data_IF_734242666114
#
_entry.id   IF_734242666114
#
_cell.length_a   1.000
_cell.length_b   1.000
_cell.length_c   1.000
_cell.angle_alpha   90.00
_cell.angle_beta   90.00
_cell.angle_gamma   90.00
#
_symmetry.space_group_name_H-M   'P 1'
#
loop_
_entity.id
_entity.type
_entity.pdbx_description
1 polymer ?
#
# COMPACT_ATOMS: atom_id res chain seq x y z
N UNK A 1 -33.99 25.36 56.27
CA UNK A 1 -34.18 24.78 54.82
C UNK A 1 -32.92 25.46 54.28
N UNK A 2 -32.09 24.27 53.93
CA UNK A 2 -31.02 24.93 53.01
C UNK A 2 -31.14 23.83 51.91
N UNK A 3 -31.25 24.74 50.61
CA UNK A 3 -31.33 24.39 49.15
C UNK A 3 -29.64 23.79 48.84
N UNK A 4 -29.14 22.66 48.92
CA UNK A 4 -28.13 21.98 47.69
C UNK A 4 -28.54 22.52 46.49
N UNK A 5 -27.68 23.49 45.74
CA UNK A 5 -27.58 24.09 44.70
C UNK A 5 -26.21 22.85 44.42
N UNK A 6 -26.35 21.47 43.33
CA UNK A 6 -25.65 20.58 42.96
C UNK A 6 -25.40 21.49 41.43
N UNK A 7 -23.98 21.71 41.02
CA UNK A 7 -24.30 22.39 39.47
C UNK A 7 -23.58 21.23 38.34
N UNK A 8 -24.32 21.57 37.51
CA UNK A 8 -24.25 20.90 36.00
C UNK A 8 -23.63 21.47 35.28
N UNK A 9 -21.95 21.00 36.14
CA UNK A 9 -20.91 20.77 35.12
C UNK A 9 -20.20 19.49 35.03
N UNK A 10 -20.70 18.70 34.37
CA UNK A 10 -20.37 17.01 34.37
C UNK A 10 -20.69 16.56 32.65
N UNK A 11 -21.11 17.27 31.72
CA UNK A 11 -21.81 16.84 30.90
C UNK A 11 -21.12 17.39 29.59
N UNK A 12 -20.29 18.17 29.30
CA UNK A 12 -19.40 18.58 28.04
C UNK A 12 -18.20 17.48 27.66
N UNK A 13 -17.70 17.14 28.44
CA UNK A 13 -16.15 16.48 28.17
C UNK A 13 -16.05 15.06 27.26
N UNK A 14 -17.37 14.19 27.21
CA UNK A 14 -17.34 13.20 26.22
C UNK A 14 -17.31 13.28 24.94
N UNK A 15 -17.66 14.23 24.60
CA UNK A 15 -18.03 14.28 22.65
C UNK A 15 -16.55 14.89 21.91
N UNK A 16 -16.09 15.56 22.51
CA UNK A 16 -14.18 15.62 22.01
C UNK A 16 -13.41 14.66 21.46
N UNK A 17 -13.17 13.55 21.84
CA UNK A 17 -12.56 12.30 21.62
C UNK A 17 -12.61 11.73 20.38
N UNK A 18 -13.86 11.34 19.71
CA UNK A 18 -13.89 10.92 18.68
C UNK A 18 -13.63 11.46 17.23
N UNK A 19 -13.76 12.65 17.09
CA UNK A 19 -13.52 13.74 16.04
C UNK A 19 -12.33 13.40 15.43
N UNK A 20 -10.98 12.91 16.39
CA UNK A 20 -9.88 13.43 16.07
C UNK A 20 -9.32 12.10 14.84
N UNK A 21 -9.51 10.62 15.36
CA UNK A 21 -9.61 9.55 14.48
C UNK A 21 -9.85 9.62 13.28
N UNK A 22 -11.26 10.10 12.94
CA UNK A 22 -11.51 9.84 11.65
C UNK A 22 -11.16 11.46 10.36
N UNK A 23 -10.64 11.92 11.25
CA UNK A 23 -9.96 13.57 10.22
C UNK A 23 -8.62 13.08 10.12
N UNK A 24 -7.79 12.67 10.85
CA UNK A 24 -6.30 12.04 10.46
C UNK A 24 -6.40 10.80 9.57
N UNK A 25 -7.47 9.78 9.18
CA UNK A 25 -7.47 9.00 8.30
C UNK A 25 -7.41 9.49 7.04
N UNK A 26 -8.53 10.73 6.91
CA UNK A 26 -9.08 11.40 5.82
C UNK A 26 -8.24 12.09 4.96
N UNK A 27 -7.32 12.72 5.96
CA UNK A 27 -5.65 13.59 5.49
C UNK A 27 -5.32 12.61 4.91
N UNK A 28 -5.47 11.59 5.53
CA UNK A 28 -3.98 10.67 4.99
C UNK A 28 -4.32 10.13 3.12
N UNK A 29 -5.72 10.15 2.58
CA UNK A 29 -5.77 9.97 1.58
C UNK A 29 -5.98 10.86 0.63
N UNK A 30 -6.25 12.34 0.96
CA UNK A 30 -6.46 13.32 0.38
C UNK A 30 -5.57 13.67 -0.92
N UNK A 31 -3.83 13.56 -0.99
CA UNK A 31 -3.05 13.64 -2.04
C UNK A 31 -3.84 12.56 -3.33
N UNK A 32 -4.02 11.00 -2.57
CA UNK A 32 -4.54 10.18 -3.86
C UNK A 32 -5.65 10.79 -4.42
N UNK A 33 -6.72 11.84 -3.62
CA UNK A 33 -7.92 11.92 -4.26
C UNK A 33 -7.59 13.13 -5.29
N UNK A 34 -6.06 14.68 -4.89
CA UNK A 34 -5.80 15.28 -6.08
C UNK A 34 -5.58 14.32 -7.74
N UNK A 35 -5.45 12.98 -7.64
CA UNK A 35 -4.80 12.31 -8.72
C UNK A 35 -3.33 12.56 -8.68
N UNK A 36 -2.76 11.96 -9.99
CA UNK A 36 -1.40 11.63 -10.48
C UNK A 36 0.17 11.57 -9.52
N UNK A 37 -0.35 10.52 -8.71
CA UNK A 37 0.07 10.47 -7.47
C UNK A 37 0.39 8.83 -7.72
N UNK A 38 2.26 8.40 -7.26
CA UNK A 38 2.20 6.83 -7.27
C UNK A 38 1.86 6.66 -6.18
N UNK A 39 1.09 5.24 -5.79
CA UNK A 39 0.82 4.75 -5.36
C UNK A 39 1.68 3.00 -4.86
N UNK A 40 2.40 3.30 -4.27
CA UNK A 40 3.10 1.87 -3.92
C UNK A 40 2.35 1.26 -2.49
N UNK A 41 1.98 -0.44 -2.46
CA UNK A 41 1.51 -1.40 -1.96
C UNK A 41 2.71 -2.13 -1.64
N UNK A 42 3.07 -2.19 -0.26
CA UNK A 42 3.56 -3.73 -0.02
C UNK A 42 2.62 -4.83 -0.40
N UNK A 43 3.07 -6.38 -0.31
CA UNK A 43 2.12 -7.25 -0.80
C UNK A 43 1.64 -7.35 0.52
N UNK A 44 0.31 -7.92 0.59
CA UNK A 44 -0.53 -8.50 2.01
C UNK A 44 0.19 -9.28 2.92
N UNK A 45 -0.14 -9.83 3.47
CA UNK A 45 0.33 -10.62 5.09
C UNK A 45 0.32 -12.25 4.33
N UNK A 46 2.08 -11.93 4.27
CA UNK A 46 2.40 -13.52 3.20
C UNK A 46 3.69 -13.98 4.93
N UNK A 47 3.22 -15.04 5.90
CA UNK A 47 4.02 -15.42 6.80
C UNK A 47 5.67 -15.60 6.46
N UNK A 48 6.33 -15.44 7.21
CA UNK A 48 8.03 -16.16 7.11
C UNK A 48 8.62 -15.03 6.24
N UNK A 49 9.81 -15.09 5.99
CA UNK A 49 10.84 -14.14 5.85
C UNK A 49 11.39 -14.89 4.22
N UNK A 50 11.05 -14.48 2.90
CA UNK A 50 12.13 -14.53 2.13
C UNK A 50 11.48 -15.62 1.14
N UNK A 51 11.41 -16.31 0.35
CA UNK A 51 10.87 -17.97 -0.30
C UNK A 51 12.12 -19.22 -0.11
N UNK A 52 11.19 -20.33 -0.13
CA UNK A 52 11.88 -21.21 0.27
C UNK A 52 13.16 -21.32 -0.97
N UNK A 53 14.44 -22.01 -0.74
CA UNK A 53 15.16 -22.55 -1.73
C UNK A 53 14.82 -23.14 -3.02
N UNK A 54 14.84 -22.53 -4.21
CA UNK A 54 14.70 -23.59 -5.88
C UNK A 54 13.49 -22.88 -5.92
N UNK A 55 12.80 -21.50 -5.44
CA UNK A 55 11.38 -21.36 -5.82
C UNK A 55 11.02 -20.92 -7.34
N UNK A 56 10.37 -21.36 -7.98
CA UNK A 56 9.96 -20.57 -9.55
C UNK A 56 9.01 -19.95 -9.58
N UNK A 57 9.34 -18.07 -10.27
CA UNK A 57 8.35 -17.25 -10.41
C UNK A 57 6.94 -17.87 -10.89
N UNK A 58 7.25 -18.52 -11.83
CA UNK A 58 6.01 -19.24 -12.42
C UNK A 58 5.45 -20.44 -12.13
N UNK A 59 5.53 -20.71 -10.73
CA UNK A 59 4.58 -21.50 -9.55
C UNK A 59 4.68 -21.23 -8.73
N UNK A 60 3.60 -21.13 -8.09
CA UNK A 60 3.03 -20.37 -6.66
C UNK A 60 3.31 -21.45 -5.72
N UNK A 61 3.30 -22.87 -6.17
CA UNK A 61 3.19 -23.78 -4.88
C UNK A 61 4.85 -23.86 -4.17
N UNK A 62 5.80 -23.48 -5.00
CA UNK A 62 6.89 -23.19 -4.72
C UNK A 62 7.34 -21.68 -3.82
N UNK A 63 6.41 -21.16 -3.53
CA UNK A 63 6.59 -19.60 -3.32
C UNK A 63 6.02 -19.72 -1.77
N UNK A 64 6.43 -18.24 -0.99
CA UNK A 64 5.71 -17.97 0.06
C UNK A 64 4.65 -17.42 -0.30
N UNK A 65 3.62 -17.24 0.04
CA UNK A 65 2.44 -16.87 -0.42
C UNK A 65 1.67 -16.24 0.44
N UNK A 66 0.61 -15.76 0.24
CA UNK A 66 -0.76 -14.57 1.42
C UNK A 66 -1.10 -15.58 2.17
N UNK A 67 -1.21 -15.41 3.42
CA UNK A 67 -2.06 -15.92 4.52
C UNK A 67 -3.57 -15.32 3.87
N UNK A 68 -4.61 -16.45 4.58
CA UNK A 68 -6.36 -15.78 5.08
C UNK A 68 -5.87 -14.56 5.33
N UNK A 69 -5.33 -14.20 6.16
CA UNK A 69 -5.24 -12.91 6.52
C UNK A 69 -4.75 -11.84 5.75
N UNK A 70 -3.98 -12.34 5.12
CA UNK A 70 -3.58 -11.36 3.82
C UNK A 70 -4.61 -10.80 2.49
N UNK A 71 -4.86 -12.39 2.33
CA UNK A 71 -6.09 -12.01 1.29
C UNK A 71 -7.35 -11.48 1.62
N UNK A 72 -7.80 -11.39 3.17
CA UNK A 72 -8.88 -10.54 3.67
C UNK A 72 -7.91 -9.16 3.66
N UNK A 73 -6.80 -8.79 3.93
CA UNK A 73 -6.18 -7.59 4.07
C UNK A 73 -6.18 -7.00 2.70
N UNK A 74 -5.77 -7.55 1.67
CA UNK A 74 -6.24 -7.40 0.18
C UNK A 74 -7.51 -7.06 -0.12
N UNK A 75 -8.47 -7.44 0.49
CA UNK A 75 -10.30 -6.97 0.05
C UNK A 75 -10.08 -5.55 0.97
N UNK A 76 -9.30 -5.62 1.88
CA UNK A 76 -9.63 -4.58 3.04
C UNK A 76 -9.17 -3.36 2.10
N UNK A 77 -7.99 -3.97 1.66
CA UNK A 77 -7.28 -2.40 0.85
C UNK A 77 -8.43 -2.15 -0.44
N UNK A 78 -9.02 -2.99 -1.21
CA UNK A 78 -9.65 -2.43 -2.56
C UNK A 78 -10.72 -1.75 -1.70
N UNK A 79 -11.59 -1.95 -0.48
CA UNK A 79 -12.43 -1.50 -0.03
C UNK A 79 -12.10 -0.38 0.66
N UNK A 80 -10.72 0.45 0.79
CA UNK A 80 -10.03 1.80 0.97
C UNK A 80 -10.23 2.79 0.06
N UNK A 81 -10.03 1.75 -1.43
CA UNK A 81 -9.82 3.21 -2.89
C UNK A 81 -11.33 2.87 -2.96
N UNK A 82 -12.00 2.06 -2.79
CA UNK A 82 -13.07 2.29 -3.48
C UNK A 82 -13.94 3.73 -2.09
N UNK A 83 -13.94 3.34 -1.25
CA UNK A 83 -14.33 4.12 0.39
C UNK A 83 -13.98 5.76 -0.02
N UNK A 84 -12.77 5.73 -0.66
CA UNK A 84 -12.15 7.07 -0.72
C UNK A 84 -12.18 8.10 -2.14
N UNK A 85 -12.88 7.28 -2.81
CA UNK A 85 -13.05 7.38 -4.24
C UNK A 85 -11.83 7.98 -4.88
N UNK A 86 -10.74 6.65 -4.98
CA UNK A 86 -9.87 6.77 -5.28
C UNK A 86 -9.69 6.52 -7.04
N UNK A 87 -9.40 7.73 -8.09
CA UNK A 87 -8.93 7.53 -9.42
C UNK A 87 -8.20 6.79 -9.70
N UNK A 88 -7.78 5.18 -10.49
CA UNK A 88 -6.94 4.62 -10.82
C UNK A 88 -6.86 4.29 -12.34
N UNK A 89 -5.58 4.90 -12.69
CA UNK A 89 -5.76 4.64 -14.24
C UNK A 89 -4.46 3.10 -14.15
N UNK A 90 -3.80 2.79 -13.82
CA UNK A 90 -3.40 1.42 -13.76
C UNK A 90 -2.87 0.40 -12.70
N UNK A 91 -3.24 -0.60 -12.59
CA UNK A 91 -2.50 -1.44 -11.22
C UNK A 91 -1.43 -2.39 -11.96
N UNK A 92 -0.08 -2.00 -11.49
CA UNK A 92 1.02 -3.14 -12.03
C UNK A 92 1.06 -3.69 -10.61
N UNK A 93 2.05 -4.65 -10.80
CA UNK A 93 2.49 -5.68 -9.61
C UNK A 93 3.79 -6.48 -10.27
N UNK A 94 4.78 -6.77 -9.13
CA UNK A 94 5.48 -7.68 -9.28
C UNK A 94 5.08 -9.15 -9.66
N UNK A 95 5.75 -9.92 -10.09
CA UNK A 95 5.79 -11.64 -10.94
C UNK A 95 5.40 -12.41 -9.46
N UNK A 96 5.61 -12.17 -8.44
CA UNK A 96 5.38 -12.81 -7.34
C UNK A 96 4.09 -12.97 -6.62
N UNK A 97 4.02 -14.64 -6.69
CA UNK A 97 2.51 -14.85 -6.70
C UNK A 97 1.88 -14.22 -5.00
N UNK A 98 2.63 -13.51 -4.16
CA UNK A 98 1.76 -12.81 -2.86
C UNK A 98 1.28 -11.57 -3.59
N UNK A 99 2.31 -11.21 -4.36
CA UNK A 99 1.66 -9.79 -4.98
C UNK A 99 0.70 -9.63 -6.12
N UNK A 100 0.28 -10.50 -7.03
CA UNK A 100 -0.49 -10.75 -7.72
C UNK A 100 -1.68 -11.11 -7.03
N UNK A 101 -1.82 -11.94 -5.76
CA UNK A 101 -2.98 -12.27 -5.70
C UNK A 101 -3.38 -10.83 -4.41
N UNK A 102 -2.36 -10.47 -3.64
CA UNK A 102 -2.78 -8.87 -3.54
C UNK A 102 -3.58 -8.20 -4.71
N UNK A 103 -3.41 -8.02 -5.61
CA UNK A 103 -3.81 -6.70 -6.84
C UNK A 103 -4.79 -7.66 -7.10
N UNK A 104 -5.03 -8.86 -7.34
CA UNK A 104 -6.41 -9.60 -7.63
C UNK A 104 -7.20 -9.33 -6.42
N UNK A 105 -7.02 -9.84 -5.23
CA UNK A 105 -8.46 -9.52 -4.16
C UNK A 105 -8.70 -7.95 -4.01
N UNK A 106 -7.33 -6.88 -4.07
CA UNK A 106 -7.57 -5.92 -4.13
C UNK A 106 -8.44 -4.98 -5.57
N UNK A 107 -8.32 -5.13 -6.59
CA UNK A 107 -8.36 -4.61 -7.69
C UNK A 107 -8.90 -5.67 -8.75
N UNK A 108 -8.53 -6.64 -9.12
CA UNK A 108 -9.14 -7.60 -9.84
C UNK A 108 -8.36 -7.38 -10.50
N UNK A 109 -8.08 -6.45 -11.69
CA UNK A 109 -7.31 -6.58 -13.46
C UNK A 109 -6.51 -5.59 -12.69
N UNK A 110 -4.92 -6.26 -13.24
CA UNK A 110 -3.86 -5.69 -12.82
C UNK A 110 -2.28 -6.08 -14.53
N UNK A 111 -1.28 -5.80 -14.81
CA UNK A 111 -0.18 -5.89 -15.05
C UNK A 111 0.98 -6.41 -14.85
N UNK A 112 1.26 -7.09 -14.88
CA UNK A 112 2.60 -8.14 -14.23
C UNK A 112 4.16 -6.51 -14.70
N UNK A 113 5.05 -6.21 -14.12
CA UNK A 113 5.93 -5.56 -14.10
C UNK A 113 7.30 -5.68 -13.25
N UNK A 114 8.10 -6.49 -14.27
CA UNK A 114 9.14 -6.91 -13.81
C UNK A 114 10.32 -5.98 -12.79
N UNK A 115 10.19 -4.86 -13.05
CA UNK A 115 10.53 -3.75 -12.32
C UNK A 115 10.49 -3.61 -10.83
N UNK A 116 9.21 -4.38 -11.02
CA UNK A 116 8.35 -4.51 -9.27
C UNK A 116 9.21 -5.97 -8.61
N UNK A 117 9.26 -6.43 -9.37
CA UNK A 117 10.01 -8.35 -8.67
C UNK A 117 10.88 -7.52 -7.22
N UNK A 118 11.10 -8.76 -6.05
CA UNK A 118 11.55 -8.50 -5.16
C UNK A 118 13.23 -8.90 -5.66
N UNK A 119 13.98 -7.66 -4.56
CA UNK A 119 15.44 -7.91 -4.43
C UNK A 119 16.14 -8.47 -3.40
N UNK A 120 15.20 -8.82 -2.28
CA UNK A 120 15.48 -9.10 -1.04
C UNK A 120 16.25 -10.72 -0.87
N UNK A 121 16.51 -11.26 -2.04
CA UNK A 121 16.93 -12.21 -1.67
C UNK A 121 18.04 -12.66 -3.11
N UNK A 122 18.95 -13.65 -2.73
CA UNK A 122 20.30 -13.82 -4.20
C UNK A 122 19.38 -14.65 -4.86
N UNK A 123 19.48 -14.99 -6.39
CA UNK A 123 20.29 -14.40 -7.26
C UNK A 123 19.33 -12.87 -7.48
N UNK A 124 17.95 -12.47 -7.13
CA UNK A 124 16.90 -11.65 -7.59
C UNK A 124 18.21 -9.93 -6.97
N UNK A 125 18.84 -9.85 -6.04
CA UNK A 125 19.17 -8.79 -5.29
C UNK A 125 20.20 -8.00 -6.20
N UNK A 126 21.09 -8.90 -7.30
CA UNK A 126 21.60 -8.09 -8.51
C UNK A 126 20.97 -7.25 -9.34
N UNK A 127 19.58 -7.44 -9.00
CA UNK A 127 18.70 -6.95 -10.17
C UNK A 127 17.91 -5.47 -9.63
N UNK A 128 18.50 -4.75 -8.76
CA UNK A 128 17.88 -3.85 -8.11
C UNK A 128 18.45 -2.57 -8.77
N UNK A 129 19.50 -2.50 -9.13
CA UNK A 129 20.37 -1.12 -9.78
C UNK A 129 19.01 -1.10 -11.15
N UNK A 130 19.05 -2.36 -12.16
CA UNK A 130 18.41 -1.81 -12.92
C UNK A 130 16.63 -1.57 -13.22
N UNK A 131 16.23 -2.63 -12.04
CA UNK A 131 14.47 -2.55 -11.82
C UNK A 131 14.21 -1.03 -11.37
N UNK A 132 14.94 -0.40 -9.98
CA UNK A 132 15.22 0.74 -9.94
C UNK A 132 15.42 2.29 -11.02
N UNK A 133 16.11 1.62 -11.95
CA UNK A 133 16.06 2.63 -13.00
C UNK A 133 15.00 2.67 -14.37
N UNK A 134 14.62 0.86 -14.29
CA UNK A 134 13.48 0.55 -15.42
C UNK A 134 12.17 1.41 -14.61
N UNK A 135 11.71 1.20 -13.55
CA UNK A 135 10.92 2.26 -12.67
C UNK A 135 10.48 3.29 -13.24
N UNK A 136 11.88 4.18 -12.48
CA UNK A 136 11.78 5.59 -12.61
C UNK A 136 11.51 6.11 -13.92
N UNK A 137 12.12 5.25 -15.03
CA UNK A 137 11.68 5.27 -16.14
C UNK A 137 10.43 5.73 -16.69
N UNK A 138 9.55 4.49 -16.47
CA UNK A 138 8.27 4.33 -16.99
C UNK A 138 7.57 5.36 -16.04
N UNK A 139 7.76 5.21 -14.39
CA UNK A 139 7.17 6.81 -14.10
C UNK A 139 7.11 7.85 -14.43
N UNK A 140 8.30 8.37 -15.09
CA UNK A 140 8.39 9.79 -15.79
C UNK A 140 7.91 10.28 -16.97
N UNK A 141 7.73 9.25 -17.44
CA UNK A 141 6.94 8.73 -18.66
C UNK A 141 5.58 8.67 -19.00
N UNK A 142 4.82 8.23 -16.99
CA UNK A 142 3.34 7.94 -16.86
C UNK A 142 2.88 9.40 -17.49
N UNK A 143 1.50 9.48 -18.00
CA UNK A 143 0.59 10.51 -17.26
C UNK A 143 -0.77 10.40 -16.86
N UNK A 144 -0.88 10.29 -15.81
CA UNK A 144 -2.23 9.84 -15.19
C UNK A 144 -3.57 10.25 -15.71
N UNK A 145 -3.03 11.46 -16.26
CA UNK A 145 -4.36 12.04 -16.34
C UNK A 145 -5.27 12.71 -15.52
N UNK A 146 -5.42 13.25 -14.13
CA UNK A 146 -5.87 12.67 -12.69
C UNK A 146 -6.38 11.58 -12.53
N UNK A 147 -5.24 10.64 -12.88
CA UNK A 147 -5.84 9.08 -11.82
C UNK A 147 -4.71 8.66 -11.48
N UNK A 148 -4.52 7.66 -10.95
CA UNK A 148 -3.13 7.71 -9.82
C UNK A 148 -3.12 6.03 -10.77
N UNK A 149 -1.10 5.71 -9.96
CA UNK A 149 -0.58 4.48 -10.76
C UNK A 149 -0.48 3.47 -9.52
N UNK A 150 -0.80 2.54 -9.30
CA UNK A 150 -0.90 1.88 -8.18
C UNK A 150 0.04 0.74 -8.65
N UNK A 151 1.15 0.73 -7.77
CA UNK A 151 2.31 -0.29 -7.47
C UNK A 151 2.79 -1.37 -6.94
N UNK A 152 2.09 -2.83 -7.08
CA UNK A 152 2.11 -3.28 -5.71
C UNK A 152 3.47 -4.44 -6.07
N UNK A 153 4.21 -4.13 -4.89
CA UNK A 153 5.22 -4.99 -5.06
C UNK A 153 5.47 -5.27 -3.62
N UNK A 154 7.28 -5.18 -3.56
CA UNK A 154 7.64 -5.42 -1.61
C UNK A 154 8.74 -4.46 -1.40
N UNK A 155 8.75 -4.99 -0.09
CA UNK A 155 9.16 -3.90 0.50
C UNK A 155 11.10 -3.40 0.62
N UNK A 156 11.32 -4.15 0.06
CA UNK A 156 12.99 -3.60 -0.77
C UNK A 156 12.79 -2.92 -1.56
N UNK A 157 12.06 -2.83 -2.65
CA UNK A 157 11.82 -1.68 -3.42
C UNK A 157 11.19 -0.51 -3.46
N UNK A 158 10.29 -0.39 -2.43
CA UNK A 158 9.57 0.55 -1.77
C UNK A 158 10.97 1.69 -1.08
N UNK A 159 11.66 0.69 -0.29
CA UNK A 159 12.78 1.58 0.90
C UNK A 159 13.54 1.84 -0.53
N UNK A 160 14.32 1.01 -1.42
CA UNK A 160 15.43 1.45 -2.11
C UNK A 160 14.69 2.72 -3.04
N UNK A 161 13.10 3.07 -3.14
CA UNK A 161 13.10 4.40 -4.04
C UNK A 161 12.48 5.35 -3.03
N UNK A 162 11.71 5.27 -2.35
CA UNK A 162 10.95 6.22 -1.13
C UNK A 162 11.93 6.50 0.07
N UNK A 163 12.90 5.24 0.48
CA UNK A 163 13.16 5.38 1.91
C UNK A 163 12.27 5.09 2.83
N UNK A 164 10.90 4.72 2.68
CA UNK A 164 9.74 4.46 3.43
C UNK A 164 9.98 2.55 3.77
N UNK A 165 9.97 2.47 4.83
CA UNK A 165 10.13 0.79 5.34
C UNK A 165 8.80 0.09 5.75
N UNK A 166 7.96 -0.43 4.66
CA UNK A 166 6.27 -0.02 4.60
C UNK A 166 6.26 -1.83 5.85
N UNK A 167 5.24 -1.93 6.52
CA UNK A 167 4.38 -3.26 6.64
C UNK A 167 3.90 -3.47 5.49
N UNK A 168 3.35 -5.24 6.05
CA UNK A 168 2.66 -5.69 4.91
C UNK A 168 1.28 -4.94 4.52
N UNK A 169 0.58 -5.09 3.39
CA UNK A 169 0.00 -4.47 2.96
C UNK A 169 -0.22 -2.54 3.18
N UNK A 170 0.66 -2.43 3.91
CA UNK A 170 0.93 -0.78 3.92
C UNK A 170 0.84 0.07 2.71
N UNK A 171 0.02 0.94 2.59
CA UNK A 171 -0.17 2.01 1.38
C UNK A 171 0.76 3.27 1.47
N UNK A 172 1.65 3.37 0.43
CA UNK A 172 2.88 4.30 0.45
C UNK A 172 2.24 5.32 -0.49
N UNK A 173 2.00 6.45 -0.73
CA UNK A 173 1.40 7.70 -1.55
C UNK A 173 2.63 8.58 -1.58
N UNK A 174 3.11 8.80 -3.01
CA UNK A 174 4.11 9.45 -2.99
C UNK A 174 3.94 10.94 -4.42
N UNK A 175 4.58 11.63 -4.99
CA UNK A 175 4.93 12.31 -5.90
C UNK A 175 5.25 11.65 -6.75
N UNK A 176 5.90 12.36 -8.04
CA UNK A 176 6.58 11.38 -9.27
C UNK A 176 7.84 11.40 -8.80
N UNK A 177 8.73 12.16 -8.19
CA UNK A 177 9.89 12.33 -7.58
C UNK A 177 10.13 11.36 -5.89
N UNK A 178 9.17 11.12 -5.81
CA UNK A 178 9.31 9.92 -4.81
C UNK A 178 8.94 10.38 -3.33
N UNK A 179 9.09 11.45 -3.34
CA UNK A 179 9.05 12.15 -1.70
C UNK A 179 7.70 11.34 -1.58
N UNK A 180 7.17 11.28 -0.05
CA UNK A 180 6.72 10.24 0.59
C UNK A 180 5.45 11.35 0.93
N UNK A 181 3.97 11.81 0.54
CA UNK A 181 3.27 12.13 1.20
C UNK A 181 2.63 11.50 2.22
N UNK A 182 2.15 10.56 2.04
CA UNK A 182 1.49 10.07 3.56
C UNK A 182 1.60 8.50 3.06
N UNK A 183 1.35 7.94 4.50
CA UNK A 183 1.15 6.18 4.15
C UNK A 183 0.08 6.01 5.77
N UNK A 184 -0.54 4.95 4.60
CA UNK A 184 -1.75 3.99 5.34
C UNK A 184 -1.56 2.48 5.91
N UNK A 185 -1.27 2.19 6.75
CA UNK A 185 -1.68 1.11 7.24
C UNK A 185 -2.75 0.36 7.19
N UNK A 186 -3.06 -0.75 6.69
CA UNK A 186 -4.17 -1.81 6.43
C UNK A 186 -4.15 -3.21 7.88
N UNK A 187 -3.55 -3.18 8.79
CA UNK A 187 -3.82 -4.12 9.56
C UNK A 187 -5.01 -3.77 10.26
#
# INVERSE_FOLDING_TARGET
>A
MIRNNVPLILLFFIFSLTFNISYSSQTAWAPAQKGDKVIFIRHSIAPGGGDPPGFKIDDCKTQRNLSKKGINQSKKIGKLFNKNNIKIDQVLTSQWCRCKDTAKFAFKEFIEFDALNSTFQSPFDKNEVKQIKDLKNFISSWNGKGKNLVLITHYSIITAITNAVPSSGEIVITDKEFNVLSTIPTD
#
